data_IF_781727944315
#
_entry.id   IF_781727944315
#
_cell.length_a   1.000
_cell.length_b   1.000
_cell.length_c   1.000
_cell.angle_alpha   90.00
_cell.angle_beta   90.00
_cell.angle_gamma   90.00
#
_symmetry.space_group_name_H-M   'P 1'
#
loop_
_entity.id
_entity.type
_entity.pdbx_description
1 polymer ?
#
# COMPACT_ATOMS: atom_id res chain seq x y z
N UNK A 1 14.32 -4.70 -18.94
CA UNK A 1 13.70 -5.32 -18.50
C UNK A 1 12.39 -5.03 -18.09
N UNK A 2 11.12 -5.89 -18.13
CA UNK A 2 9.23 -4.73 -18.15
C UNK A 2 9.29 -5.22 -16.51
N UNK A 3 8.87 -3.88 -15.75
CA UNK A 3 8.72 -3.95 -14.68
C UNK A 3 7.47 -3.94 -13.82
N UNK A 4 6.66 -5.34 -13.67
CA UNK A 4 5.01 -5.27 -13.12
C UNK A 4 4.75 -4.64 -12.15
N UNK A 5 3.17 -4.09 -12.23
CA UNK A 5 2.84 -3.32 -11.21
C UNK A 5 1.66 -4.46 -10.43
N UNK A 6 1.60 -4.44 -9.20
CA UNK A 6 0.77 -5.36 -8.56
C UNK A 6 -0.29 -4.41 -7.84
N UNK A 7 -1.16 -4.62 -7.99
CA UNK A 7 -2.42 -3.75 -7.15
C UNK A 7 -2.69 -5.47 -6.13
N UNK A 8 -2.93 -5.00 -4.95
CA UNK A 8 -3.73 -5.71 -4.24
C UNK A 8 -5.03 -4.75 -3.79
N UNK A 9 -5.94 -5.99 -3.14
CA UNK A 9 -7.18 -4.91 -3.47
C UNK A 9 -7.91 -6.37 -2.63
N UNK A 10 -9.24 -5.41 -1.83
CA UNK A 10 -9.73 -6.37 -0.62
C UNK A 10 -11.43 -6.12 -1.63
N UNK A 11 -12.41 -6.74 -1.42
CA UNK A 11 -14.02 -6.49 -1.89
C UNK A 11 -14.40 -5.24 -1.41
N UNK A 12 -13.71 -4.90 -0.64
CA UNK A 12 -14.73 -3.51 0.08
C UNK A 12 -13.70 -2.30 -1.34
N UNK A 13 -12.93 -2.21 -1.26
CA UNK A 13 -11.98 -1.62 -2.45
C UNK A 13 -11.95 -1.82 -3.34
N UNK A 14 -12.74 -2.51 -4.09
CA UNK A 14 -13.05 -3.21 -5.54
C UNK A 14 -13.25 -1.56 -6.69
N UNK A 15 -13.99 -0.77 -5.73
CA UNK A 15 -14.23 0.64 -6.66
C UNK A 15 -13.50 1.10 -6.96
N UNK A 16 -11.99 0.77 -6.23
CA UNK A 16 -11.16 1.92 -5.68
C UNK A 16 -9.79 1.66 -6.73
N UNK A 17 -9.71 -0.17 -6.59
CA UNK A 17 -8.62 -0.42 -7.36
C UNK A 17 -9.33 -0.60 -8.77
N UNK A 18 -10.18 -0.32 -9.35
CA UNK A 18 -10.42 -0.29 -10.72
C UNK A 18 -10.13 1.18 -11.16
N UNK A 19 -10.41 1.91 -10.26
CA UNK A 19 -9.78 3.17 -10.53
C UNK A 19 -8.33 3.55 -10.89
N UNK A 20 -7.62 3.12 -9.94
CA UNK A 20 -6.30 3.10 -9.34
C UNK A 20 -5.92 2.21 -11.00
N UNK A 21 -6.36 0.98 -11.52
CA UNK A 21 -5.95 0.71 -12.54
C UNK A 21 -6.15 1.34 -13.71
N UNK A 22 -7.15 1.70 -14.17
CA UNK A 22 -7.83 3.41 -14.97
C UNK A 22 -6.39 4.20 -15.39
N UNK A 23 -6.19 4.76 -14.05
CA UNK A 23 -5.05 5.82 -13.71
C UNK A 23 -3.62 5.31 -14.45
N UNK A 24 -3.31 3.67 -13.71
CA UNK A 24 -2.34 3.43 -13.97
C UNK A 24 -2.27 3.46 -15.36
N UNK A 25 -3.28 2.71 -16.41
CA UNK A 25 -3.22 3.01 -17.76
C UNK A 25 -3.26 3.71 -18.50
N UNK A 26 -3.59 5.59 -18.11
CA UNK A 26 -3.42 6.33 -18.03
C UNK A 26 -2.01 7.52 -18.46
N UNK A 27 -1.65 6.92 -17.40
CA UNK A 27 0.36 7.40 -16.88
C UNK A 27 1.12 6.61 -17.22
N UNK A 28 1.47 4.89 -17.88
CA UNK A 28 2.47 4.43 -18.24
C UNK A 28 1.92 3.24 -19.40
N UNK A 29 3.21 3.77 -20.11
CA UNK A 29 3.04 2.70 -21.86
C UNK A 29 3.11 1.38 -21.49
N UNK A 30 1.77 1.00 -21.98
CA UNK A 30 2.00 -0.40 -22.05
C UNK A 30 1.88 -1.54 -20.82
N UNK A 31 1.51 -0.72 -19.68
CA UNK A 31 1.52 -1.21 -18.34
C UNK A 31 1.46 -2.66 -18.02
N UNK A 32 2.15 -3.98 -17.62
CA UNK A 32 1.98 -5.26 -17.20
C UNK A 32 1.85 -4.78 -15.53
N UNK A 33 0.34 -5.20 -15.61
CA UNK A 33 -0.72 -5.01 -14.30
C UNK A 33 -1.24 -6.46 -13.73
N UNK A 34 -0.97 -7.07 -12.25
CA UNK A 34 -1.48 -7.75 -11.63
C UNK A 34 -2.39 -7.58 -10.78
N UNK A 35 -3.61 -8.36 -10.69
CA UNK A 35 -4.34 -8.26 -9.40
C UNK A 35 -3.61 -8.94 -8.39
N UNK A 36 -4.15 -8.55 -6.77
CA UNK A 36 -4.15 -9.46 -5.97
C UNK A 36 -5.59 -9.35 -5.06
N UNK A 37 -6.81 -9.91 -5.59
CA UNK A 37 -7.83 -9.77 -4.86
C UNK A 37 -8.04 -10.71 -3.59
N UNK A 38 -9.09 -10.32 -3.02
CA UNK A 38 -9.76 -11.94 -1.91
C UNK A 38 -9.38 -13.18 -2.60
N UNK A 39 -8.72 -14.06 -1.69
CA UNK A 39 -8.33 -15.32 -1.61
C UNK A 39 -9.99 -16.50 -2.81
N UNK A 40 -10.84 -15.85 -2.35
CA UNK A 40 -12.04 -16.35 -2.98
C UNK A 40 -12.60 -15.43 -3.84
N UNK A 41 -12.05 -14.73 -4.51
CA UNK A 41 -12.09 -14.33 -6.16
C UNK A 41 -12.08 -15.11 -6.93
N UNK A 42 -13.34 -15.45 -7.97
CA UNK A 42 -13.49 -16.85 -8.49
C UNK A 42 -12.93 -16.38 -10.31
N UNK A 43 -12.44 -15.14 -10.51
CA UNK A 43 -11.68 -15.47 -11.53
C UNK A 43 -10.44 -15.17 -11.97
N UNK A 44 -10.29 -15.20 -12.97
CA UNK A 44 -8.76 -15.19 -13.61
C UNK A 44 -8.34 -13.82 -13.87
N UNK A 45 -9.08 -13.13 -14.71
CA UNK A 45 -8.99 -11.34 -14.63
C UNK A 45 -9.87 -10.77 -13.83
N UNK A 46 -9.22 -9.34 -13.45
CA UNK A 46 -10.31 -8.73 -12.88
C UNK A 46 -9.53 -7.37 -13.52
N UNK A 47 -10.66 -6.41 -14.00
CA UNK A 47 -10.73 -4.88 -14.52
C UNK A 47 -9.86 -4.73 -15.84
N UNK A 48 -10.15 -6.45 -16.69
CA UNK A 48 -9.43 -6.19 -17.74
C UNK A 48 -7.42 -6.71 -17.64
N UNK A 49 -7.21 -7.29 -16.38
CA UNK A 49 -5.93 -7.60 -16.34
C UNK A 49 -5.59 -8.60 -15.48
N UNK A 50 -4.61 -9.66 -15.26
CA UNK A 50 -4.82 -10.97 -14.65
C UNK A 50 -4.47 -11.21 -13.27
N UNK A 51 -5.07 -11.76 -12.97
CA UNK A 51 -5.19 -12.26 -11.27
C UNK A 51 -3.94 -12.98 -10.82
N UNK A 52 -3.01 -12.46 -9.93
CA UNK A 52 -2.17 -13.73 -9.64
C UNK A 52 -2.19 -13.87 -8.33
N UNK A 53 -2.34 -15.31 -8.66
CA UNK A 53 -2.88 -16.23 -7.27
C UNK A 53 -1.24 -17.26 -6.53
N UNK A 54 -0.76 -17.29 -5.20
CA UNK A 54 0.67 -18.33 -5.19
C UNK A 54 -0.31 -19.44 -5.56
N UNK A 55 0.58 -20.44 -5.78
CA UNK A 55 0.76 -22.05 -5.52
C UNK A 55 0.52 -22.47 -4.77
N UNK A 56 1.98 -21.97 -3.87
CA UNK A 56 2.14 -22.51 -2.74
C UNK A 56 1.27 -22.61 -1.53
N UNK A 57 0.34 -23.24 -0.88
CA UNK A 57 -0.39 -23.04 0.52
C UNK A 57 0.61 -22.44 1.67
N UNK A 58 1.73 -22.05 1.77
CA UNK A 58 2.76 -21.43 3.06
C UNK A 58 2.17 -20.01 2.64
N UNK A 59 2.73 -18.96 1.14
CA UNK A 59 2.13 -18.41 0.56
C UNK A 59 0.94 -17.46 1.04
N UNK A 60 -0.40 -18.68 1.31
CA UNK A 60 -2.15 -17.91 0.90
C UNK A 60 -2.05 -17.52 2.93
N UNK A 61 -0.75 -18.24 4.04
CA UNK A 61 -0.72 -17.49 5.22
C UNK A 61 -0.56 -16.10 5.29
N UNK A 62 0.05 -15.29 4.49
CA UNK A 62 0.22 -13.85 4.26
C UNK A 62 -1.00 -13.52 3.77
N UNK A 63 -1.79 -13.49 5.08
CA UNK A 63 -3.56 -13.12 4.37
C UNK A 63 -3.38 -11.58 4.65
N UNK A 64 -4.75 -10.68 4.65
CA UNK A 64 -5.24 -9.50 4.81
C UNK A 64 -4.23 -8.70 4.76
N UNK A 65 -3.74 -8.08 5.59
CA UNK A 65 -2.28 -6.77 5.19
C UNK A 65 -1.16 -7.19 4.88
N UNK A 66 -1.06 -8.73 4.84
CA UNK A 66 0.47 -9.67 4.61
C UNK A 66 -0.11 -9.68 3.12
N UNK A 67 -1.27 -10.04 2.82
CA UNK A 67 -1.35 -10.59 1.40
C UNK A 67 -0.52 -9.75 -0.24
N UNK A 68 -0.25 -8.43 0.42
CA UNK A 68 0.52 -7.57 -0.72
C UNK A 68 2.08 -8.02 -0.48
N UNK A 69 2.67 -8.34 0.48
CA UNK A 69 4.08 -9.04 0.26
C UNK A 69 3.61 -10.45 -0.37
N UNK A 70 2.81 -11.26 -0.89
CA UNK A 70 2.99 -12.64 -1.71
C UNK A 70 3.61 -11.84 -2.88
N UNK A 71 3.64 -10.91 -3.38
CA UNK A 71 4.48 -10.36 -4.76
C UNK A 71 5.33 -10.80 -4.89
N UNK A 72 6.49 -10.71 -3.51
CA UNK A 72 7.71 -11.20 -3.83
C UNK A 72 8.38 -12.87 -4.83
N UNK A 73 6.89 -13.42 -4.57
CA UNK A 73 6.34 -14.80 -5.46
C UNK A 73 5.62 -14.79 -6.39
N UNK A 74 5.61 -13.39 -7.06
CA UNK A 74 4.76 -13.67 -8.17
C UNK A 74 5.58 -13.52 -9.61
N UNK A 75 5.36 -13.62 -10.73
CA UNK A 75 6.38 -14.39 -12.33
C UNK A 75 7.35 -12.92 -12.53
N UNK A 76 6.78 -11.88 -12.19
CA UNK A 76 7.49 -10.78 -12.04
C UNK A 76 8.97 -10.74 -11.31
N UNK A 77 10.54 -10.64 -12.16
CA UNK A 77 11.64 -10.17 -11.42
C UNK A 77 11.94 -8.97 -10.63
N UNK A 78 11.26 -7.88 -11.27
CA UNK A 78 11.21 -6.56 -10.82
C UNK A 78 9.74 -6.09 -10.83
N UNK A 79 9.36 -5.87 -9.85
CA UNK A 79 8.12 -4.96 -9.39
C UNK A 79 7.63 -3.66 -8.80
N UNK A 80 6.87 -3.41 -8.61
CA UNK A 80 5.81 -2.10 -8.05
C UNK A 80 4.85 -3.12 -7.55
N UNK A 81 4.73 -2.66 -6.42
CA UNK A 81 3.30 -2.57 -5.58
C UNK A 81 2.68 -1.60 -5.03
N UNK A 82 1.19 -1.27 -5.62
CA UNK A 82 0.18 -0.24 -5.09
C UNK A 82 -0.66 -0.56 -4.57
N UNK A 83 -1.62 -0.17 -2.90
CA UNK A 83 -2.56 -0.43 -2.87
C UNK A 83 -3.47 -0.08 -3.38
N UNK A 84 -4.79 -0.70 -3.32
CA UNK A 84 -5.86 -0.15 -3.97
C UNK A 84 -6.43 1.15 -3.51
N UNK A 85 -6.02 1.79 -2.58
CA UNK A 85 -6.39 3.05 -2.33
C UNK A 85 -5.86 4.32 -2.70
N UNK A 86 -5.23 3.74 -4.13
CA UNK A 86 -4.17 5.27 -4.51
C UNK A 86 -4.33 5.61 -6.32
N UNK A 87 -4.31 7.19 -6.39
CA UNK A 87 -4.73 7.16 -7.75
C UNK A 87 -3.24 8.00 -8.63
N UNK A 88 -2.72 7.37 -9.63
CA UNK A 88 -1.77 8.03 -10.28
C UNK A 88 -2.48 9.14 -10.98
N UNK A 89 -1.43 10.61 -10.56
CA UNK A 89 -1.75 11.73 -11.85
C UNK A 89 -1.19 11.87 -12.58
N UNK A 90 0.27 11.56 -12.82
CA UNK A 90 1.12 11.93 -13.91
C UNK A 90 2.21 10.62 -14.42
N UNK A 91 2.83 11.24 -15.01
CA UNK A 91 3.28 10.08 -15.65
C UNK A 91 4.31 9.23 -14.50
N UNK A 92 4.14 7.83 -14.61
CA UNK A 92 4.72 7.09 -13.86
C UNK A 92 6.24 6.11 -14.26
N UNK A 93 5.84 6.56 -15.65
CA UNK A 93 7.17 5.75 -16.34
C UNK A 93 8.47 5.88 -15.74
N UNK A 94 9.13 7.13 -15.38
CA UNK A 94 10.29 7.30 -14.97
C UNK A 94 10.87 7.06 -14.01
N UNK A 95 9.97 6.43 -13.04
CA UNK A 95 10.08 5.51 -11.91
C UNK A 95 10.17 4.31 -12.33
N UNK A 96 9.66 3.50 -12.68
CA UNK A 96 9.22 2.20 -13.72
C UNK A 96 10.48 2.40 -13.83
N UNK A 97 11.31 3.12 -15.40
CA UNK A 97 12.60 3.27 -15.34
C UNK A 97 13.54 3.25 -14.86
N UNK A 98 13.69 3.67 -13.22
CA UNK A 98 14.36 3.90 -12.28
C UNK A 98 14.11 2.60 -11.85
N UNK A 99 13.41 1.50 -11.39
CA UNK A 99 13.24 -0.04 -10.94
C UNK A 99 13.72 -0.78 -11.81
N UNK A 100 13.39 -0.56 -13.67
CA UNK A 100 14.13 -1.47 -14.31
C UNK A 100 15.49 -1.32 -14.39
N UNK A 101 16.18 -0.27 -14.08
CA UNK A 101 17.46 -0.18 -14.25
C UNK A 101 18.26 -0.68 -12.74
N UNK A 102 17.71 -0.61 -11.89
CA UNK A 102 18.56 -0.92 -10.32
C UNK A 102 19.00 -2.80 -10.51
N UNK A 103 20.26 -2.81 -9.88
CA UNK A 103 21.14 -3.62 -9.96
C UNK A 103 21.07 -4.36 -8.84
N UNK A 104 21.28 -5.88 -8.95
CA UNK A 104 21.08 -6.66 -7.94
C UNK A 104 20.05 -6.45 -6.47
N UNK A 105 19.67 -7.34 -5.23
CA UNK A 105 18.63 -7.50 -4.69
C UNK A 105 18.65 -6.18 -4.22
N UNK A 106 17.37 -5.59 -4.38
CA UNK A 106 16.89 -4.25 -3.83
C UNK A 106 14.95 -4.55 -3.20
N UNK A 107 14.79 -3.63 -2.23
CA UNK A 107 13.65 -3.13 -1.90
C UNK A 107 13.82 -1.25 -2.23
N UNK A 108 13.12 -0.56 -2.76
CA UNK A 108 12.64 1.05 -3.06
C UNK A 108 11.40 1.14 -2.27
N UNK A 109 11.40 2.08 -1.80
CA UNK A 109 10.31 2.50 -0.58
C UNK A 109 9.53 4.06 -0.94
N UNK A 110 8.39 4.79 -1.08
CA UNK A 110 8.08 5.63 -1.23
C UNK A 110 8.39 6.44 -0.31
N UNK A 111 8.82 7.89 0.19
CA UNK A 111 8.87 8.64 1.08
C UNK A 111 9.04 10.33 0.27
N UNK A 112 8.02 11.36 1.40
CA UNK A 112 8.74 12.11 1.23
C UNK A 112 10.18 12.53 1.26
N UNK A 113 10.96 13.26 0.62
CA UNK A 113 12.49 13.95 0.92
C UNK A 113 12.29 14.81 1.94
N UNK A 114 11.38 15.56 2.71
CA UNK A 114 11.54 16.55 3.78
C UNK A 114 11.44 15.45 4.44
N UNK A 115 10.88 13.99 4.81
CA UNK A 115 10.35 13.62 6.01
C UNK A 115 11.96 12.38 6.60
N UNK A 116 12.21 11.85 5.50
CA UNK A 116 14.15 11.67 4.88
C UNK A 116 15.08 12.16 5.75
N UNK A 117 15.02 13.70 5.34
CA UNK A 117 15.46 14.54 5.58
C UNK A 117 15.60 14.85 7.76
N UNK A 118 14.64 15.14 7.61
CA UNK A 118 14.06 15.15 9.27
C UNK A 118 14.62 13.96 9.84
N UNK A 119 14.17 12.89 9.43
CA UNK A 119 14.93 11.77 10.09
C UNK A 119 16.51 11.34 10.33
N UNK A 120 16.74 11.44 9.41
CA UNK A 120 18.59 11.72 9.17
C UNK A 120 19.20 12.79 9.95
N UNK A 121 18.33 13.76 10.55
CA UNK A 121 19.05 14.98 11.26
C UNK A 121 18.55 14.94 12.84
N UNK A 122 17.75 13.35 12.86
CA UNK A 122 16.96 13.41 14.17
C UNK A 122 17.84 13.01 14.99
N UNK A 123 17.79 13.01 16.32
CA UNK A 123 18.36 12.20 17.44
C UNK A 123 18.52 11.10 17.49
N UNK A 124 18.85 10.18 18.60
CA UNK A 124 19.16 8.77 17.99
C UNK A 124 17.73 8.41 19.11
N UNK A 125 17.27 9.21 19.96
CA UNK A 125 16.03 9.16 20.83
C UNK A 125 14.55 9.00 19.60
N UNK A 126 14.73 9.94 18.97
CA UNK A 126 13.34 10.68 17.76
C UNK A 126 13.50 9.48 17.19
N UNK A 127 14.58 8.65 16.39
CA UNK A 127 14.85 8.06 15.40
C UNK A 127 14.17 6.44 16.18
N UNK A 128 15.01 6.74 17.31
CA UNK A 128 14.42 5.31 17.57
C UNK A 128 12.73 5.10 18.50
N UNK A 129 12.31 6.28 18.79
CA UNK A 129 10.74 6.12 18.75
C UNK A 129 10.24 6.07 17.59
N UNK A 130 10.48 6.39 16.42
CA UNK A 130 10.01 6.81 14.79
C UNK A 130 9.79 5.04 14.42
N UNK A 131 11.14 4.75 14.78
CA UNK A 131 11.51 3.30 14.15
C UNK A 131 10.69 1.89 15.20
N UNK A 132 10.54 2.23 16.28
CA UNK A 132 9.37 1.75 16.97
C UNK A 132 8.12 1.70 16.98
N UNK A 133 7.79 2.57 16.76
CA UNK A 133 6.00 3.28 16.08
C UNK A 133 5.99 2.36 14.55
N UNK A 134 6.86 2.16 13.94
CA UNK A 134 6.75 1.86 12.94
C UNK A 134 6.81 -0.04 12.72
N UNK A 135 7.56 -0.62 13.37
CA UNK A 135 8.43 -1.91 13.40
C UNK A 135 7.41 -2.32 14.49
N UNK A 136 6.88 -1.95 15.53
CA UNK A 136 5.85 -2.53 17.05
C UNK A 136 6.38 -2.32 17.88
N UNK A 137 6.01 -2.92 18.62
CA UNK A 137 6.12 -2.78 20.42
C UNK A 137 7.80 -3.29 20.85
N UNK A 138 8.99 -2.20 21.11
CA UNK A 138 10.11 -2.54 21.22
C UNK A 138 10.35 -3.40 22.28
N UNK A 139 9.69 -3.68 22.84
CA UNK A 139 10.09 -4.75 24.26
C UNK A 139 9.42 -6.13 24.08
N UNK A 140 8.35 -6.52 22.81
CA UNK A 140 7.80 -7.51 21.93
C UNK A 140 8.97 -7.61 21.12
N UNK A 141 9.29 -7.05 20.70
CA UNK A 141 10.41 -6.83 19.24
C UNK A 141 11.90 -7.91 20.20
N UNK A 142 12.05 -7.39 20.84
CA UNK A 142 13.37 -7.87 22.11
C UNK A 142 13.15 -9.42 22.27
N UNK A 143 11.88 -9.98 23.08
CA UNK A 143 11.63 -10.83 23.59
C UNK A 143 11.30 -11.74 22.01
N UNK A 144 11.41 -11.48 21.26
CA UNK A 144 10.68 -12.20 19.47
C UNK A 144 12.31 -12.31 18.99
N UNK A 145 12.97 -11.35 19.08
CA UNK A 145 14.50 -11.40 18.45
C UNK A 145 15.56 -10.64 19.34
N UNK A 146 16.22 -11.38 20.15
CA UNK A 146 17.59 -10.54 21.46
C UNK A 146 18.01 -9.74 20.68
N UNK A 147 18.22 -10.87 19.71
CA UNK A 147 19.83 -10.21 18.25
C UNK A 147 19.35 -8.87 17.81
N UNK A 148 17.73 -8.52 17.75
CA UNK A 148 17.81 -7.16 16.82
C UNK A 148 18.37 -5.85 17.05
N UNK A 149 19.26 -5.43 16.35
CA UNK A 149 19.86 -3.92 15.81
C UNK A 149 18.87 -3.29 15.56
N UNK A 150 17.60 -2.75 16.29
CA UNK A 150 17.10 -1.81 15.82
C UNK A 150 17.64 -0.51 15.00
N UNK A 151 18.97 0.04 15.27
CA UNK A 151 18.92 1.36 14.25
C UNK A 151 19.14 0.77 12.68
N UNK A 152 19.29 -0.88 12.67
CA UNK A 152 19.37 -1.29 11.26
C UNK A 152 18.49 -1.60 10.31
N UNK A 153 16.68 -1.53 11.55
CA UNK A 153 15.41 -1.07 10.92
C UNK A 153 15.74 0.36 9.87
N UNK A 154 14.54 -0.21 8.69
CA UNK A 154 13.83 0.38 7.57
C UNK A 154 12.72 1.59 8.11
N UNK A 155 12.45 2.34 7.76
CA UNK A 155 11.29 3.14 7.81
C UNK A 155 10.78 3.00 6.62
N UNK A 156 10.37 1.87 6.42
CA UNK A 156 9.18 1.89 5.07
C UNK A 156 8.01 2.15 5.31
N UNK A 157 7.40 2.61 3.71
CA UNK A 157 5.91 2.56 3.50
C UNK A 157 5.59 1.17 2.64
N UNK A 158 4.63 0.32 3.14
CA UNK A 158 3.94 -0.92 2.59
C UNK A 158 2.95 -0.39 1.62
N UNK A 159 2.22 0.38 1.96
CA UNK A 159 1.29 0.83 0.82
C UNK A 159 1.87 1.17 -0.62
N UNK A 160 3.13 1.17 -1.08
CA UNK A 160 3.71 0.87 -2.02
C UNK A 160 4.81 0.77 -1.90
N UNK A 161 5.58 0.41 -2.60
CA UNK A 161 7.02 -0.21 -2.59
C UNK A 161 7.27 -1.01 -3.54
N UNK A 162 8.39 -1.19 -4.44
CA UNK A 162 9.18 -1.64 -5.66
C UNK A 162 10.37 -2.26 -5.13
N UNK A 163 10.52 -3.93 -5.56
CA UNK A 163 11.55 -4.81 -5.74
C UNK A 163 12.14 -5.51 -6.52
N UNK A 164 13.03 -6.37 -6.16
CA UNK A 164 13.13 -7.51 -7.15
C UNK A 164 12.68 -8.60 -5.96
N UNK A 165 12.50 -9.88 -6.80
CA UNK A 165 11.93 -11.06 -6.41
C UNK A 165 13.07 -11.45 -5.27
N UNK A 166 14.06 -11.49 -5.99
CA UNK A 166 15.29 -12.08 -5.12
C UNK A 166 15.96 -10.94 -4.02
N UNK A 167 15.33 -10.02 -3.70
CA UNK A 167 15.08 -9.27 -2.46
C UNK A 167 15.27 -9.61 -0.92
N UNK A 168 14.42 -11.05 -0.90
CA UNK A 168 13.97 -11.49 -0.01
C UNK A 168 14.30 -13.03 0.12
N UNK A 169 14.95 -13.70 0.78
CA UNK A 169 15.14 -15.12 1.29
C UNK A 169 13.49 -15.89 0.88
N UNK A 170 12.80 -16.60 0.01
CA UNK A 170 11.55 -17.08 0.22
C UNK A 170 11.83 -18.14 1.39
N UNK A 171 12.28 -18.58 1.79
CA UNK A 171 11.90 -19.73 2.56
C UNK A 171 12.12 -19.27 4.30
N UNK A 172 13.22 -18.67 4.46
CA UNK A 172 13.53 -18.01 5.48
C UNK A 172 12.40 -16.68 5.98
N UNK A 173 11.93 -16.45 5.14
CA UNK A 173 10.63 -15.13 5.27
C UNK A 173 9.03 -15.83 5.79
N UNK A 174 9.13 -17.17 4.97
CA UNK A 174 7.70 -17.58 5.51
C UNK A 174 8.18 -18.39 6.44
N UNK A 175 9.29 -18.82 7.13
CA UNK A 175 9.69 -19.18 9.02
C UNK A 175 9.60 -18.45 9.66
N UNK A 176 10.08 -16.81 9.13
CA UNK A 176 9.91 -16.02 10.50
C UNK A 176 8.32 -15.39 10.15
N UNK A 177 7.36 -15.18 9.01
CA UNK A 177 6.59 -15.22 9.26
C UNK A 177 5.76 -16.23 10.21
N UNK A 178 5.85 -17.42 9.82
CA UNK A 178 5.33 -18.11 10.66
C UNK A 178 5.42 -18.20 12.51
N UNK A 179 6.85 -17.79 12.70
CA UNK A 179 7.15 -17.55 13.90
C UNK A 179 6.02 -16.05 14.41
N UNK A 180 6.56 -15.40 13.95
CA UNK A 180 5.73 -14.30 13.91
C UNK A 180 4.48 -14.81 14.86
N UNK A 181 3.41 -15.11 13.56
CA UNK A 181 1.57 -15.55 14.31
C UNK A 181 1.99 -16.25 15.34
N UNK A 182 2.84 -17.38 15.51
CA UNK A 182 2.76 -18.00 17.05
C UNK A 182 3.34 -17.82 18.20
N UNK A 183 3.72 -16.02 18.07
CA UNK A 183 4.84 -15.51 19.08
C UNK A 183 3.69 -15.20 20.25
N UNK A 184 2.47 -14.73 19.95
CA UNK A 184 1.49 -14.31 20.54
C UNK A 184 0.73 -15.81 21.00
N UNK A 185 0.11 -16.24 20.47
CA UNK A 185 -0.60 -17.85 20.81
C UNK A 185 0.43 -18.52 22.04
N UNK A 186 1.54 -18.53 21.66
CA UNK A 186 2.67 -19.26 22.78
C UNK A 186 2.74 -18.41 24.14
N UNK A 187 2.34 -16.81 24.28
CA UNK A 187 2.07 -16.28 25.19
C UNK A 187 0.82 -16.13 25.82
N UNK A 188 -0.20 -17.00 25.50
CA UNK A 188 -1.56 -16.87 26.04
C UNK A 188 -1.87 -15.03 25.61
N UNK A 189 -1.99 -14.76 24.48
CA UNK A 189 -2.27 -13.28 24.24
C UNK A 189 -3.62 -12.71 23.81
N UNK A 190 -3.75 -13.90 23.17
CA UNK A 190 -4.81 -14.67 22.01
C UNK A 190 -4.64 -14.40 20.54
N UNK A 191 -5.73 -14.55 19.68
CA UNK A 191 -5.73 -14.62 18.50
C UNK A 191 -5.14 -13.08 17.39
N UNK A 192 -3.82 -12.67 16.89
CA UNK A 192 -4.21 -11.57 16.63
C UNK A 192 -5.16 -10.47 15.80
N UNK A 193 -5.30 -8.86 16.57
CA UNK A 193 -6.45 -8.54 16.21
C UNK A 193 -5.88 -7.69 15.30
N UNK A 194 -6.84 -7.24 14.09
CA UNK A 194 -6.53 -6.02 13.38
C UNK A 194 -5.21 -6.61 12.14
N UNK A 195 -4.49 -5.42 12.43
CA UNK A 195 -3.05 -5.46 11.67
C UNK A 195 -1.55 -5.86 12.15
N UNK A 196 -1.84 -6.41 13.18
CA UNK A 196 -0.51 -7.00 14.00
C UNK A 196 -0.54 -8.32 13.84
N UNK A 197 0.80 -8.65 13.65
CA UNK A 197 1.40 -9.58 13.55
C UNK A 197 2.51 -10.34 14.72
N UNK A 198 2.32 -11.08 16.28
CA UNK A 198 3.52 -10.63 16.60
C UNK A 198 3.50 -9.40 16.90
N UNK A 199 5.33 -9.23 17.42
CA UNK A 199 5.79 -7.57 17.37
C UNK A 199 5.36 -6.54 16.65
N UNK A 200 5.09 -7.07 15.05
CA UNK A 200 5.12 -5.97 14.09
C UNK A 200 4.03 -4.99 13.67
N UNK A 201 3.76 -3.99 13.85
CA UNK A 201 2.80 -3.32 13.75
C UNK A 201 2.69 -3.44 11.74
N UNK A 202 1.51 -4.55 11.68
CA UNK A 202 1.27 -4.69 10.30
C UNK A 202 2.12 -4.93 9.20
N UNK A 203 2.04 -5.61 8.25
CA UNK A 203 3.02 -5.70 7.18
C UNK A 203 4.40 -5.13 7.16
N UNK A 204 3.97 -3.25 6.98
CA UNK A 204 5.21 -2.52 7.11
C UNK A 204 6.19 -2.63 7.99
N UNK A 205 6.10 -2.95 9.33
CA UNK A 205 6.67 -3.29 10.48
C UNK A 205 7.25 -4.62 10.35
N UNK A 206 6.80 -5.67 10.25
CA UNK A 206 7.47 -7.22 9.29
C UNK A 206 8.51 -7.10 8.08
N UNK A 207 7.94 -6.20 7.30
CA UNK A 207 8.75 -6.32 6.05
C UNK A 207 10.23 -5.48 6.10
N UNK A 208 9.65 -4.18 7.51
CA UNK A 208 11.21 -3.65 7.94
C UNK A 208 12.18 -4.18 8.60
N UNK A 209 11.36 -5.28 9.32
CA UNK A 209 12.23 -5.80 10.43
C UNK A 209 13.14 -7.13 9.75
N UNK A 210 12.45 -7.50 8.82
CA UNK A 210 12.76 -8.68 8.01
C UNK A 210 14.04 -8.22 7.04
N UNK A 211 13.73 -7.45 6.45
CA UNK A 211 15.17 -6.79 5.36
C UNK A 211 16.32 -6.62 6.53
N UNK A 212 15.86 -5.99 7.56
CA UNK A 212 17.25 -5.64 8.53
C UNK A 212 17.72 -6.98 9.23
N UNK A 213 17.29 -7.45 9.66
CA UNK A 213 17.60 -8.92 10.35
C UNK A 213 18.18 -9.80 9.70
N UNK A 214 16.86 -10.25 8.96
CA UNK A 214 17.78 -11.74 7.44
C UNK A 214 18.21 -11.42 5.88
N UNK A 215 17.89 -9.91 5.55
CA UNK A 215 18.04 -9.93 4.28
C UNK A 215 18.98 -8.82 4.28
N UNK A 216 20.77 -9.03 4.96
CA UNK A 216 21.15 -7.51 4.76
C UNK A 216 22.42 -7.50 3.59
N UNK A 217 21.98 -8.32 2.56
CA UNK A 217 22.38 -8.15 1.68
C UNK A 217 21.69 -7.23 0.63
N UNK A 218 20.18 -6.97 0.97
CA UNK A 218 19.44 -6.28 -0.12
C UNK A 218 19.36 -4.83 0.61
N UNK A 219 19.67 -3.79 -0.84
CA UNK A 219 19.71 -2.45 -0.82
C UNK A 219 18.21 -1.60 -0.61
N UNK A 220 18.16 -1.09 0.66
CA UNK A 220 17.27 -0.82 1.10
C UNK A 220 17.56 0.72 0.40
N UNK A 221 16.18 1.62 -0.59
CA UNK A 221 16.14 3.02 -1.28
C UNK A 221 14.83 3.63 -1.14
N UNK A 222 15.40 4.72 -1.31
CA UNK A 222 13.88 5.55 -1.90
C UNK A 222 13.51 6.13 -2.75
N UNK A 223 12.26 5.95 -3.02
CA UNK A 223 11.57 6.84 -4.18
C UNK A 223 11.15 8.08 -3.96
N UNK A 224 12.04 9.14 -3.78
CA UNK A 224 11.21 10.51 -3.17
C UNK A 224 10.43 10.74 -4.10
N UNK A 225 9.37 11.77 -2.92
CA UNK A 225 8.23 12.43 -4.05
C UNK A 225 7.16 11.70 -4.77
N UNK A 226 7.07 10.73 -4.67
CA UNK A 226 6.41 9.65 -5.65
C UNK A 226 5.06 9.86 -5.45
N UNK A 227 4.78 9.63 -3.94
CA UNK A 227 3.11 9.71 -4.24
C UNK A 227 2.95 10.86 -2.82
N UNK A 228 1.80 11.65 -2.38
CA UNK A 228 1.45 12.24 -1.24
C UNK A 228 0.20 11.65 -0.20
N UNK A 229 0.42 11.32 0.61
CA UNK A 229 -1.03 10.97 1.76
C UNK A 229 -2.31 11.83 1.80
N UNK A 230 -3.03 11.33 1.31
CA UNK A 230 -4.30 12.32 1.14
C UNK A 230 -5.22 12.79 2.06
N UNK A 231 -4.34 12.14 3.59
CA UNK A 231 -4.95 13.07 4.59
C UNK A 231 -3.67 14.58 5.17
N UNK A 232 -3.24 15.15 4.34
CA UNK A 232 -2.36 16.58 4.63
C UNK A 232 -3.30 17.41 3.84
N UNK A 233 -2.67 18.50 4.85
CA UNK A 233 -3.37 19.68 4.73
C UNK A 233 -3.14 20.60 3.60
N UNK A 234 -1.58 20.34 2.99
CA UNK A 234 -0.79 20.56 1.77
C UNK A 234 -1.47 20.18 0.28
N UNK A 235 -2.13 19.31 0.16
CA UNK A 235 -3.05 18.65 -0.37
C UNK A 235 -4.34 19.39 -1.16
N UNK A 236 -4.60 20.45 0.20
CA UNK A 236 -5.94 21.06 -0.02
C UNK A 236 -6.32 22.30 -1.27
N UNK A 237 -4.33 22.43 -1.11
CA UNK A 237 -4.20 23.67 -2.28
C UNK A 237 -3.84 22.97 -3.60
N UNK A 238 -3.75 22.02 -3.97
CA UNK A 238 -3.42 21.16 -5.11
C UNK A 238 -4.15 21.39 -6.27
N UNK A 239 -3.36 22.32 -7.50
CA UNK A 239 -4.16 22.28 -8.87
C UNK A 239 -3.43 21.40 -9.41
N UNK A 240 -4.13 20.74 -10.71
CA UNK A 240 -3.94 19.51 -11.35
C UNK A 240 -3.54 20.30 -12.72
N UNK A 241 -3.71 21.70 -13.02
CA UNK A 241 -3.65 22.07 -14.04
C UNK A 241 -2.33 23.47 -13.92
N UNK A 242 -1.69 23.37 -12.86
CA UNK A 242 -0.79 24.21 -12.61
C UNK A 242 0.86 23.58 -12.81
N UNK A 243 1.37 23.94 -13.96
CA UNK A 243 2.63 22.96 -13.98
C UNK A 243 3.47 23.76 -13.52
N UNK A 244 3.34 24.40 -12.60
CA UNK A 244 4.63 25.61 -11.25
C UNK A 244 3.98 24.59 -9.91
N UNK A 245 3.22 23.77 -9.57
CA UNK A 245 2.65 23.60 -8.76
C UNK A 245 3.89 22.59 -8.57
N UNK A 246 4.51 23.26 -6.35
CA UNK A 246 5.44 22.76 -6.02
C UNK A 246 5.39 21.15 -5.73
N UNK A 247 4.21 21.10 -5.62
CA UNK A 247 3.41 19.64 -5.24
C UNK A 247 3.65 18.78 -6.91
N UNK A 248 4.83 17.68 -7.14
CA UNK A 248 5.40 17.25 -7.68
C UNK A 248 4.64 16.08 -7.78
N UNK A 249 4.00 15.38 -6.87
CA UNK A 249 3.82 14.06 -6.43
C UNK A 249 2.95 13.49 -8.05
N UNK A 250 3.49 12.43 -8.16
CA UNK A 250 2.73 11.86 -9.17
C UNK A 250 1.57 10.31 -8.99
N UNK A 251 1.60 10.40 -7.70
CA UNK A 251 0.38 9.42 -6.81
C UNK A 251 -0.03 10.54 -6.02
N UNK A 252 -1.77 10.02 -5.62
CA UNK A 252 -1.91 10.24 -3.68
C UNK A 252 -2.47 8.77 -3.60
N UNK A 253 -2.10 8.60 -2.05
CA UNK A 253 -2.45 7.43 -1.41
C UNK A 253 -3.70 7.51 -0.17
N UNK A 254 -4.80 6.87 0.00
CA UNK A 254 -5.69 7.60 0.79
C UNK A 254 -5.81 6.57 2.27
N UNK A 255 -4.59 6.38 2.65
CA UNK A 255 -4.39 5.22 3.88
C UNK A 255 -4.71 6.10 4.73
N UNK A 256 -5.70 5.09 5.83
CA UNK A 256 -6.18 5.85 6.79
C UNK A 256 -7.30 7.31 6.90
N UNK A 257 -7.62 7.99 5.58
CA UNK A 257 -7.84 9.24 5.30
C UNK A 257 -9.43 9.07 4.62
N UNK A 258 -10.20 9.66 4.65
CA UNK A 258 -11.28 9.74 4.10
C UNK A 258 -11.28 9.45 2.38
N UNK A 259 -11.72 8.38 1.79
CA UNK A 259 -11.48 7.96 0.25
C UNK A 259 -12.57 9.24 -0.52
N UNK A 260 -12.12 8.87 -2.01
CA UNK A 260 -12.95 9.22 -2.26
C UNK A 260 -14.63 8.61 -3.05
N UNK A 261 -15.52 9.14 -3.88
CA UNK A 261 -16.52 8.20 -4.34
C UNK A 261 -17.05 8.84 -5.24
N UNK A 262 -17.97 8.65 -6.00
CA UNK A 262 -18.80 9.08 -7.63
C UNK A 262 -19.58 10.01 -6.48
N UNK A 263 -20.18 9.98 -5.51
CA UNK A 263 -20.90 11.30 -5.19
C UNK A 263 -20.12 13.10 -5.07
N UNK A 264 -20.37 13.51 -5.93
CA UNK A 264 -19.79 15.22 -5.12
C UNK A 264 -19.63 15.47 -4.11
N UNK A 265 -18.96 15.65 -3.12
CA UNK A 265 -18.83 16.13 -2.04
C UNK A 265 -17.95 17.14 -1.27
N UNK A 266 -18.51 18.40 -1.39
CA UNK A 266 -17.24 19.45 -0.65
C UNK A 266 -16.69 18.70 0.50
N UNK A 267 -15.17 18.83 0.02
CA UNK A 267 -14.26 18.91 1.22
C UNK A 267 -13.99 17.19 1.94
N UNK A 268 -14.42 16.40 0.92
CA UNK A 268 -14.67 14.45 1.36
C UNK A 268 -13.78 14.00 1.01
N UNK A 269 -12.30 14.50 0.01
CA UNK A 269 -10.97 13.98 -0.14
C UNK A 269 -10.49 14.89 -0.99
N UNK A 270 -9.34 14.94 -1.05
CA UNK A 270 -8.34 15.48 -1.54
C UNK A 270 -8.51 15.00 -2.69
N UNK A 271 -8.34 15.31 -4.10
CA UNK A 271 -7.87 14.40 -5.32
C UNK A 271 -9.32 13.69 -5.98
N UNK A 272 -10.59 14.30 -5.14
CA UNK A 272 -11.55 13.41 -5.59
C UNK A 272 -12.14 13.57 -6.74
N UNK A 273 -11.90 14.59 -7.50
CA UNK A 273 -12.29 15.44 -8.12
C UNK A 273 -11.43 14.59 -9.80
N UNK A 274 -10.57 14.28 -9.73
CA UNK A 274 -9.45 13.53 -10.17
C UNK A 274 -9.89 12.14 -10.13
N UNK A 275 -9.76 11.57 -8.91
CA UNK A 275 -10.84 9.98 -8.83
C UNK A 275 -11.78 10.04 -9.92
N UNK A 276 -12.96 10.86 -9.12
CA UNK A 276 -14.31 10.99 -10.61
C UNK A 276 -13.77 10.61 -11.47
N UNK A 277 -13.40 11.54 -11.95
CA UNK A 277 -12.43 11.54 -13.98
C UNK A 277 -12.37 10.25 -14.11
N UNK A 278 -11.33 9.70 -13.54
CA UNK A 278 -10.91 8.18 -13.98
C UNK A 278 -11.42 7.51 -13.68
N UNK A 279 -12.74 7.76 -12.61
CA UNK A 279 -13.91 6.32 -12.73
C UNK A 279 -14.46 6.15 -13.64
N UNK A 280 -15.27 7.41 -13.88
CA UNK A 280 -16.01 7.89 -15.42
C UNK A 280 -15.25 7.12 -16.62
N UNK A 281 -13.86 7.81 -16.83
CA UNK A 281 -12.76 6.73 -17.87
C UNK A 281 -13.12 6.10 -17.94
N UNK A 282 -12.79 5.24 -16.73
CA UNK A 282 -12.85 3.39 -16.87
C UNK A 282 -14.48 2.95 -17.09
N UNK A 283 -15.47 3.55 -16.75
CA UNK A 283 -16.53 2.41 -17.01
C UNK A 283 -16.70 3.30 -18.42
N UNK A 284 -16.27 4.33 -18.77
CA UNK A 284 -16.84 4.77 -20.37
C UNK A 284 -15.85 3.45 -21.29
N UNK A 285 -14.55 3.00 -21.05
CA UNK A 285 -13.89 2.75 -21.58
C UNK A 285 -13.96 1.00 -21.51
N UNK A 286 -14.64 0.84 -20.51
CA UNK A 286 -14.69 -1.00 -20.47
C UNK A 286 -16.70 -1.26 -20.36
N UNK A 287 -17.14 -0.45 -20.23
CA UNK A 287 -18.24 -0.77 -20.95
C UNK A 287 -19.20 -0.75 -19.69
N UNK A 288 -18.44 -0.59 -18.17
CA UNK A 288 -18.85 -1.00 -17.04
C UNK A 288 -19.95 0.31 -16.53
N UNK A 289 -21.18 0.49 -17.12
CA UNK A 289 -21.88 1.30 -16.19
C UNK A 289 -22.74 0.82 -15.36
N UNK A 290 -22.89 -0.35 -15.36
CA UNK A 290 -23.97 -1.03 -14.10
C UNK A 290 -22.66 -0.95 -13.16
N UNK A 291 -21.59 -1.11 -13.16
CA UNK A 291 -20.61 -1.31 -12.01
C UNK A 291 -20.85 0.48 -11.56
N UNK A 292 -20.88 1.56 -12.54
CA UNK A 292 -20.90 2.68 -12.34
C UNK A 292 -22.18 2.94 -11.21
N UNK A 293 -23.50 2.41 -11.49
CA UNK A 293 -24.34 2.69 -10.64
C UNK A 293 -24.52 1.80 -9.10
N UNK A 294 -23.93 0.54 -9.46
CA UNK A 294 -23.50 0.12 -8.17
C UNK A 294 -22.74 0.92 -7.26
N UNK A 295 -21.56 1.64 -7.66
CA UNK A 295 -21.00 2.43 -6.76
C UNK A 295 -21.54 3.99 -6.31
N UNK A 296 -21.87 4.47 -7.50
CA UNK A 296 -23.13 5.61 -7.06
C UNK A 296 -24.50 4.86 -5.52
N UNK A 297 -25.03 3.53 -5.62
CA UNK A 297 -25.83 3.17 -4.62
C UNK A 297 -25.26 2.97 -3.83
N UNK A 298 -23.51 2.47 -3.65
CA UNK A 298 -22.90 2.30 -2.18
C UNK A 298 -22.66 3.58 -1.85
N UNK A 299 -22.07 4.47 -2.43
CA UNK A 299 -21.78 5.40 -1.51
C UNK A 299 -22.62 6.37 -1.35
N UNK A 300 -23.77 6.53 -1.79
CA UNK A 300 -25.40 7.21 -1.31
C UNK A 300 -25.41 6.40 -0.20
N UNK A 301 -25.75 5.23 0.16
CA UNK A 301 -26.37 4.24 1.17
C UNK A 301 -25.01 4.14 2.05
N UNK A 302 -23.80 4.47 2.00
CA UNK A 302 -22.45 5.03 3.17
C UNK A 302 -22.82 6.36 3.72
N UNK A 303 -23.32 6.98 2.88
CA UNK A 303 -23.49 8.80 3.12
C UNK A 303 -24.46 8.71 4.05
N UNK A 304 -25.72 7.78 3.74
CA UNK A 304 -26.88 8.02 4.39
C UNK A 304 -26.83 7.46 5.94
N UNK A 305 -25.88 5.87 5.89
CA UNK A 305 -25.51 5.74 7.14
C UNK A 305 -24.80 6.46 8.36
N UNK A 306 -23.92 7.47 7.53
CA UNK A 306 -22.60 7.64 8.47
C UNK A 306 -24.02 9.14 8.46
N UNK A 307 -24.51 9.79 7.78
CA UNK A 307 -25.43 11.11 8.46
C UNK A 307 -26.29 10.60 9.71
N UNK A 308 -26.86 9.31 9.39
CA UNK A 308 -27.94 8.85 10.65
C UNK A 308 -27.26 8.74 11.84
N UNK A 309 -25.77 8.01 11.70
CA UNK A 309 -24.74 7.66 12.95
C UNK A 309 -24.58 8.96 13.55
N UNK A 310 -24.09 10.17 13.02
CA UNK A 310 -24.19 11.31 13.50
C UNK A 310 -25.34 11.85 14.01
N UNK A 311 -26.23 11.60 13.57
CA UNK A 311 -28.06 12.34 14.49
C UNK A 311 -27.67 11.57 15.75
N UNK A 312 -27.89 10.45 15.60
CA UNK A 312 -28.14 9.50 16.69
C UNK A 312 -27.15 9.63 17.98
N UNK A 313 -25.66 10.27 17.61
CA UNK A 313 -25.20 10.59 18.67
C UNK A 313 -25.42 12.16 18.96
N UNK A 314 -25.94 12.50 18.07
CA UNK A 314 -26.34 13.80 18.99
C UNK A 314 -27.62 13.66 20.00
N UNK A 315 -28.21 12.64 19.78
CA UNK A 315 -29.58 12.73 20.05
C UNK A 315 -29.42 11.55 21.60
N UNK A 316 -28.45 11.03 21.47
CA UNK A 316 -28.16 9.91 22.76
C UNK A 316 -26.82 10.27 23.59
N UNK A 317 -26.05 11.46 23.41
CA UNK A 317 -25.11 12.81 23.97
C UNK A 317 -25.42 13.88 24.58
#
# INVERSE_FOLDING_TARGET
>A
MTVAIYVSTMRSDYRLAKVLVASIEAHVRSPRIYLIPDDDYPGDEMFGHPVWRPTDPRILELDRYYKKLRVFWGPAERFMHMDADQLVLRDLQPYLDTIAAAEGPFVMASRRSSTRKKLEAADESTRRQAIATMTGDPAALVAFDPSFDWRRAHLLNSGEFSASRDAIDHDTFLAVFTKAKQFYAERGLGNMTGSRIGPFMGDQGFLSYFLAAHAPGTRVEWLDDLYAWGGRAELTHYREDDPTDPLKWVAIHWAGCPRPGPIPLPGRAVGAAQWRRAHRRYCRLRGDWSGYVEDLLRDAGGLAWQAGSRLKRRLTG
#
